data_IF_453947074911
#
_entry.id   IF_453947074911
#
_cell.length_a   1.000
_cell.length_b   1.000
_cell.length_c   1.000
_cell.angle_alpha   90.00
_cell.angle_beta   90.00
_cell.angle_gamma   90.00
#
_symmetry.space_group_name_H-M   'P 1'
#
loop_
_entity.id
_entity.type
_entity.pdbx_description
1 polymer ?
#
# COMPACT_ATOMS: atom_id res chain seq x y z
N UNK A 1 -6.01 -7.64 -4.87
CA UNK A 1 -4.98 -8.46 -5.46
C UNK A 1 -4.22 -9.39 -4.31
N UNK A 2 -3.45 -10.08 -4.63
CA UNK A 2 -2.57 -10.90 -3.92
C UNK A 2 -1.43 -10.35 -3.08
N UNK A 3 -0.70 -10.74 -2.22
CA UNK A 3 1.01 -10.16 -2.03
C UNK A 3 1.75 -10.17 -3.29
N UNK A 4 1.82 -11.28 -3.88
CA UNK A 4 2.46 -10.93 -4.95
C UNK A 4 2.01 -10.57 -6.44
N UNK A 5 0.46 -10.18 -6.64
CA UNK A 5 0.29 -9.24 -7.59
C UNK A 5 0.55 -7.82 -7.50
N UNK A 6 0.52 -7.27 -5.94
CA UNK A 6 0.61 -6.48 -5.44
C UNK A 6 2.29 -5.58 -5.73
N UNK A 7 3.40 -6.69 -5.44
CA UNK A 7 5.05 -6.56 -5.59
C UNK A 7 5.33 -6.40 -7.17
N UNK A 8 4.79 -7.34 -7.98
CA UNK A 8 4.96 -7.18 -9.54
C UNK A 8 3.85 -5.62 -9.57
N UNK A 9 3.12 -5.66 -9.41
CA UNK A 9 2.72 -4.57 -9.95
C UNK A 9 3.28 -2.95 -9.60
N UNK A 10 3.63 -2.67 -8.57
CA UNK A 10 4.98 -1.63 -7.74
C UNK A 10 6.13 -1.92 -8.80
N UNK A 11 7.02 -2.97 -8.65
CA UNK A 11 8.37 -3.03 -9.61
C UNK A 11 7.69 -3.26 -10.64
N UNK A 12 6.74 -3.19 -11.61
CA UNK A 12 6.80 -3.40 -13.16
C UNK A 12 6.72 -1.57 -13.47
N UNK A 13 5.65 -1.16 -12.29
CA UNK A 13 5.76 0.28 -12.71
C UNK A 13 7.02 1.56 -12.95
N UNK A 14 7.90 1.20 -11.69
CA UNK A 14 9.20 1.14 -11.89
C UNK A 14 10.20 1.20 -12.58
N UNK A 15 10.20 -0.59 -13.22
CA UNK A 15 10.63 -0.71 -14.70
C UNK A 15 10.61 -0.43 -15.89
N UNK A 16 8.88 0.01 -15.86
CA UNK A 16 8.46 0.19 -17.23
C UNK A 16 8.99 2.15 -17.58
N UNK A 17 8.54 2.54 -16.29
CA UNK A 17 8.81 4.13 -15.81
C UNK A 17 10.39 4.56 -16.11
N UNK A 18 11.50 3.41 -15.73
CA UNK A 18 12.61 3.62 -15.99
C UNK A 18 13.28 3.32 -17.71
N UNK A 19 12.39 2.62 -18.63
CA UNK A 19 12.27 2.63 -19.61
C UNK A 19 11.82 3.78 -20.91
N UNK A 20 10.46 4.91 -20.04
CA UNK A 20 10.04 5.94 -20.78
C UNK A 20 11.09 6.87 -20.56
N UNK A 21 11.48 7.48 -22.18
CA UNK A 21 12.27 8.34 -22.05
C UNK A 21 11.31 10.04 -21.37
N UNK A 22 10.36 9.46 -21.03
CA UNK A 22 9.21 11.04 -20.91
C UNK A 22 9.26 10.93 -19.32
N UNK A 23 10.49 10.28 -18.29
CA UNK A 23 9.94 10.14 -16.77
C UNK A 23 12.16 10.40 -16.48
N UNK A 24 12.04 11.75 -16.28
CA UNK A 24 13.34 12.01 -15.40
C UNK A 24 13.96 12.09 -14.00
N UNK A 25 14.65 13.11 -13.47
CA UNK A 25 14.85 13.27 -12.51
C UNK A 25 14.28 14.47 -11.92
N UNK A 26 13.77 14.80 -10.87
CA UNK A 26 13.61 15.91 -10.56
C UNK A 26 13.29 16.13 -8.89
N UNK A 27 13.50 17.45 -7.56
CA UNK A 27 13.44 17.44 -6.89
C UNK A 27 12.28 18.10 -6.58
N UNK A 28 11.89 18.84 -7.05
CA UNK A 28 10.91 20.33 -7.30
C UNK A 28 9.68 19.20 -7.71
N UNK A 29 9.67 19.21 -8.95
CA UNK A 29 8.45 18.39 -9.51
C UNK A 29 8.06 16.93 -9.27
N UNK A 30 8.79 16.29 -8.46
CA UNK A 30 9.04 14.77 -8.23
C UNK A 30 7.84 14.15 -7.91
N UNK A 31 6.57 14.36 -7.96
CA UNK A 31 5.76 13.48 -7.97
C UNK A 31 4.89 13.35 -9.61
N UNK A 32 5.50 13.46 -10.53
CA UNK A 32 5.12 13.38 -11.87
C UNK A 32 4.36 14.32 -12.46
N UNK A 33 4.59 15.89 -11.92
CA UNK A 33 3.46 17.02 -12.10
C UNK A 33 4.42 17.25 -13.47
N UNK A 34 5.24 16.96 -14.18
CA UNK A 34 6.24 17.10 -15.14
C UNK A 34 6.76 15.74 -16.25
N UNK A 35 6.28 14.77 -15.34
CA UNK A 35 7.08 13.51 -15.80
C UNK A 35 7.93 12.96 -15.00
N UNK A 36 8.63 13.46 -14.08
CA UNK A 36 10.01 13.26 -13.48
C UNK A 36 9.44 13.14 -11.70
N UNK A 37 10.34 12.36 -11.61
CA UNK A 37 10.33 12.05 -10.04
C UNK A 37 11.56 11.98 -9.55
N UNK A 38 11.70 12.05 -7.91
CA UNK A 38 13.11 11.68 -7.22
C UNK A 38 12.91 10.63 -6.67
N UNK A 39 13.92 9.78 -5.86
CA UNK A 39 14.02 8.57 -5.68
C UNK A 39 12.72 7.82 -4.96
N UNK A 40 12.56 8.78 -3.84
CA UNK A 40 12.00 8.40 -2.74
C UNK A 40 10.35 8.75 -3.43
N UNK A 41 10.06 9.71 -3.86
CA UNK A 41 8.80 9.87 -4.76
C UNK A 41 8.47 8.41 -5.80
N UNK A 42 9.40 8.30 -6.34
CA UNK A 42 9.10 7.03 -7.61
C UNK A 42 8.85 5.63 -6.46
N UNK A 43 9.39 5.40 -5.25
CA UNK A 43 9.20 4.10 -4.69
C UNK A 43 7.61 4.54 -4.30
N UNK A 44 7.62 5.61 -3.53
CA UNK A 44 6.28 5.71 -2.83
C UNK A 44 5.20 5.94 -3.98
N UNK A 45 4.97 6.08 -5.19
CA UNK A 45 4.28 6.13 -6.76
C UNK A 45 4.10 4.80 -7.01
N UNK A 46 5.15 4.71 -6.65
CA UNK A 46 4.92 2.91 -7.29
C UNK A 46 4.11 1.93 -6.71
N UNK A 47 4.18 1.92 -5.28
CA UNK A 47 3.61 1.42 -4.31
C UNK A 47 2.10 1.68 -4.03
N UNK A 48 2.23 3.02 -4.11
CA UNK A 48 0.31 3.81 -4.43
C UNK A 48 -0.17 3.24 -5.49
N UNK A 49 0.24 3.46 -6.38
CA UNK A 49 -0.27 2.59 -7.65
C UNK A 49 -0.75 1.36 -7.38
N UNK A 50 0.01 0.62 -6.60
CA UNK A 50 -0.26 -1.20 -6.41
C UNK A 50 -1.10 -1.53 -5.04
N UNK A 51 -1.66 -0.20 -4.66
CA UNK A 51 -2.36 -0.12 -3.88
C UNK A 51 -2.43 -0.45 -2.14
N UNK A 52 -1.13 0.06 -2.13
CA UNK A 52 -0.61 0.40 -0.30
C UNK A 52 -0.40 1.63 -0.55
N UNK A 53 -1.22 2.21 0.52
CA UNK A 53 -1.62 3.83 0.41
C UNK A 53 -0.39 4.60 1.47
N UNK A 54 0.79 4.57 0.60
CA UNK A 54 1.83 5.31 1.28
C UNK A 54 2.11 6.68 1.14
N UNK A 55 1.50 7.29 -0.11
CA UNK A 55 1.47 8.92 -0.31
C UNK A 55 0.04 8.71 0.32
N UNK A 56 -0.74 8.46 0.53
CA UNK A 56 -2.16 8.29 1.78
C UNK A 56 -2.32 10.22 2.09
N UNK A 57 -2.99 10.11 2.42
CA UNK A 57 -3.56 11.74 2.63
C UNK A 57 -1.91 13.16 2.68
N UNK A 58 -1.14 12.63 1.96
CA UNK A 58 0.12 12.87 1.99
C UNK A 58 0.36 14.39 1.22
N UNK A 59 -0.67 14.07 0.07
CA UNK A 59 -0.13 15.41 -1.00
C UNK A 59 -1.25 16.52 -0.21
N UNK A 60 -0.50 17.49 -0.42
CA UNK A 60 -1.34 18.59 -1.03
C UNK A 60 -1.68 18.93 -2.20
N UNK A 61 -2.49 19.93 -2.72
CA UNK A 61 -3.09 20.26 -4.19
C UNK A 61 -2.09 20.13 -5.04
N UNK A 62 -0.89 20.69 -4.53
CA UNK A 62 0.13 21.25 -5.62
C UNK A 62 0.95 20.06 -5.77
N UNK A 63 0.87 19.05 -4.64
CA UNK A 63 1.20 17.70 -5.43
C UNK A 63 3.27 18.06 -4.62
N UNK A 64 3.53 19.21 -3.93
CA UNK A 64 4.62 19.29 -3.63
C UNK A 64 4.73 18.52 -2.54
N UNK A 65 4.16 18.73 -1.73
CA UNK A 65 4.64 18.54 0.25
C UNK A 65 3.05 17.20 0.46
N UNK A 66 3.53 15.88 1.22
CA UNK A 66 2.42 15.12 1.75
C UNK A 66 1.54 15.85 2.98
N UNK A 67 0.42 15.76 2.76
CA UNK A 67 -0.44 16.13 3.98
C UNK A 67 0.23 15.70 5.29
N UNK A 68 -0.33 16.05 6.32
CA UNK A 68 -0.08 15.25 8.03
C UNK A 68 -0.44 14.04 7.62
N UNK A 69 1.02 13.10 8.19
CA UNK A 69 0.35 11.70 8.16
C UNK A 69 1.39 10.93 6.91
N UNK A 70 1.42 11.21 5.86
CA UNK A 70 2.22 10.52 4.46
C UNK A 70 3.74 10.79 4.50
N UNK A 71 4.24 9.74 4.07
CA UNK A 71 5.69 9.77 4.00
C UNK A 71 5.95 10.49 2.74
N UNK A 72 7.32 11.32 2.40
CA UNK A 72 7.57 11.76 1.55
C UNK A 72 9.57 12.32 1.16
N UNK A 73 9.96 11.45 2.00
CA UNK A 73 11.68 11.27 2.01
C UNK A 73 11.75 10.06 2.29
N UNK A 74 13.69 9.92 1.62
CA UNK A 74 14.27 9.03 2.57
C UNK A 74 14.11 8.81 4.33
N UNK A 75 13.98 10.14 4.90
CA UNK A 75 13.81 10.06 6.11
C UNK A 75 12.82 9.31 6.58
N UNK A 76 11.64 9.60 6.37
CA UNK A 76 10.13 9.15 6.66
C UNK A 76 9.76 8.02 6.10
N UNK A 77 10.30 7.78 4.92
CA UNK A 77 9.68 6.36 4.06
C UNK A 77 9.62 5.32 4.64
N UNK A 78 10.37 4.24 5.68
CA UNK A 78 10.48 3.49 6.50
C UNK A 78 9.47 3.27 7.55
N UNK A 79 8.98 4.83 7.96
CA UNK A 79 7.76 4.62 9.48
C UNK A 79 6.53 4.28 8.01
N UNK A 80 6.43 4.77 7.07
CA UNK A 80 5.29 4.31 6.08
C UNK A 80 5.38 3.07 5.69
N UNK A 81 6.75 2.47 5.24
CA UNK A 81 6.76 1.11 5.45
C UNK A 81 6.18 0.47 6.14
N UNK A 82 6.48 0.21 7.37
CA UNK A 82 6.31 -0.37 8.61
C UNK A 82 4.67 -0.23 8.86
N UNK A 83 3.73 1.08 8.31
CA UNK A 83 2.54 1.23 8.56
C UNK A 83 1.91 0.30 7.44
N UNK A 84 2.28 0.01 6.46
CA UNK A 84 1.95 -0.10 5.66
C UNK A 84 1.89 -1.95 5.03
N UNK A 85 2.08 -2.38 5.73
CA UNK A 85 2.27 -3.86 5.61
C UNK A 85 3.71 -4.57 5.35
N UNK A 86 4.63 -3.56 5.55
CA UNK A 86 6.09 -3.81 5.30
C UNK A 86 6.82 -4.43 6.66
N UNK A 87 7.95 -4.98 6.54
CA UNK A 87 8.90 -5.63 7.54
C UNK A 87 10.05 -5.06 7.18
N UNK A 88 10.98 -4.64 8.50
CA UNK A 88 12.22 -4.16 8.08
C UNK A 88 13.08 -5.62 8.59
N UNK A 89 13.78 -5.93 7.06
CA UNK A 89 14.50 -7.55 6.92
C UNK A 89 15.89 -6.79 6.74
N UNK A 90 16.87 -5.97 7.20
CA UNK A 90 18.09 -5.62 7.12
C UNK A 90 18.67 -6.64 7.80
N UNK A 91 18.23 -7.20 8.58
CA UNK A 91 19.39 -8.43 9.34
C UNK A 91 19.31 -9.54 8.74
N UNK A 92 18.35 -9.39 7.52
CA UNK A 92 18.11 -11.11 6.92
C UNK A 92 19.20 -10.77 5.39
N UNK A 93 20.16 -9.60 4.87
CA UNK A 93 19.94 -9.48 4.04
C UNK A 93 21.60 -8.81 3.88
N UNK A 94 22.61 -9.48 3.00
CA UNK A 94 23.81 -8.92 2.98
C UNK A 94 24.11 -7.46 1.63
N UNK A 95 24.14 -6.44 2.65
CA UNK A 95 24.43 -5.27 1.93
C UNK A 95 25.16 -4.93 0.94
N UNK A 96 26.30 -5.83 1.16
CA UNK A 96 27.34 -5.80 -0.04
C UNK A 96 27.07 -6.24 -1.07
N UNK A 97 26.45 -7.73 -0.95
CA UNK A 97 26.30 -8.59 -2.42
C UNK A 97 24.41 -8.26 -2.72
N UNK A 98 23.63 -7.82 -2.05
CA UNK A 98 22.54 -8.04 -2.30
C UNK A 98 21.94 -9.59 -1.94
N UNK A 99 22.87 -10.49 -1.51
CA UNK A 99 21.98 -11.85 -0.87
C UNK A 99 20.83 -11.47 0.22
N UNK A 100 19.77 -11.91 -0.33
CA UNK A 100 18.40 -12.36 0.30
C UNK A 100 17.49 -11.26 0.00
N UNK A 101 17.87 -10.55 -0.78
CA UNK A 101 17.36 -9.58 -1.40
C UNK A 101 15.68 -10.18 -2.75
N UNK A 102 14.47 -9.94 -2.31
CA UNK A 102 13.47 -10.37 -3.90
C UNK A 102 13.07 -8.99 -3.85
N UNK A 103 12.76 -9.01 -5.40
CA UNK A 103 11.65 -8.47 -6.25
C UNK A 103 10.98 -7.84 -5.37
N UNK A 104 10.94 -6.00 -4.94
CA UNK A 104 10.16 -5.33 -4.55
C UNK A 104 10.47 -5.00 -3.40
N UNK A 105 11.75 -5.59 -2.66
CA UNK A 105 12.41 -5.10 -1.85
C UNK A 105 12.54 -3.43 -2.01
N UNK A 106 12.12 -2.84 -0.76
CA UNK A 106 12.98 -1.45 -0.74
C UNK A 106 13.91 -1.18 0.21
N UNK A 107 14.82 -0.09 -0.80
CA UNK A 107 16.43 -0.47 -0.38
C UNK A 107 16.37 1.00 0.10
N UNK A 108 16.61 1.33 1.06
CA UNK A 108 16.56 2.89 2.00
C UNK A 108 17.95 3.19 2.43
N UNK A 109 18.86 4.29 2.03
CA UNK A 109 19.82 4.88 2.50
C UNK A 109 19.31 6.31 2.98
N UNK A 110 18.81 6.12 4.66
CA UNK A 110 18.06 7.53 5.13
C UNK A 110 18.79 8.56 4.87
N UNK A 111 17.87 9.65 4.76
CA UNK A 111 18.59 11.38 4.21
C UNK A 111 19.31 11.16 3.29
N UNK A 112 19.17 9.70 2.25
CA UNK A 112 20.41 9.92 0.86
C UNK A 112 19.54 9.78 0.14
N UNK A 113 19.14 8.39 -0.07
CA UNK A 113 18.46 7.94 -0.93
C UNK A 113 17.59 6.61 -1.02
N UNK A 114 16.88 6.80 -2.00
CA UNK A 114 16.25 4.95 -2.23
C UNK A 114 16.04 4.36 -3.44
N UNK A 115 15.88 2.65 -3.60
CA UNK A 115 15.46 2.55 -4.54
C UNK A 115 14.73 1.18 -4.50
N UNK A 116 14.30 0.45 -5.22
CA UNK A 116 13.64 -0.72 -5.40
C UNK A 116 14.42 -2.27 -6.20
N UNK A 117 14.55 -2.62 -5.55
CA UNK A 117 15.07 -4.62 -6.22
C UNK A 117 14.46 -4.87 -6.74
N UNK A 118 14.99 -4.74 -7.86
CA UNK A 118 13.42 -5.49 -9.58
C UNK A 118 14.12 -6.98 -10.18
N UNK A 119 15.12 -7.84 -8.82
CA UNK A 119 15.13 -9.24 -9.15
C UNK A 119 16.27 -9.49 -10.31
N UNK A 120 16.90 -10.69 -10.27
CA UNK A 120 18.15 -11.25 -10.85
C UNK A 120 19.30 -9.89 -10.75
N UNK A 121 19.82 -9.72 -9.82
CA UNK A 121 20.59 -8.75 -8.97
C UNK A 121 20.58 -7.09 -9.43
N UNK A 122 19.06 -6.89 -9.60
CA UNK A 122 19.36 -5.23 -10.01
C UNK A 122 18.51 -4.37 -9.43
N UNK A 123 18.63 -3.04 -9.47
CA UNK A 123 17.78 -2.38 -8.70
C UNK A 123 17.16 -1.24 -9.89
N UNK A 124 16.20 -1.15 -9.52
CA UNK A 124 15.21 0.60 -10.50
C UNK A 124 15.55 1.74 -9.18
N UNK A 125 15.48 2.75 -10.10
CA UNK A 125 15.51 3.49 -9.18
C UNK A 125 15.61 5.47 -10.05
N UNK A 126 15.02 6.03 -9.59
CA UNK A 126 15.57 7.54 -10.16
C UNK A 126 16.21 8.34 -9.67
N UNK A 127 17.76 8.50 -9.87
CA UNK A 127 18.99 8.83 -9.37
C UNK A 127 19.02 10.62 -9.37
N UNK A 128 19.85 10.87 -10.78
CA UNK A 128 19.63 12.47 -11.30
C UNK A 128 19.72 13.21 -12.18
N UNK A 129 19.46 13.99 -12.75
CA UNK A 129 19.18 14.53 -13.53
C UNK A 129 20.41 14.62 -14.41
N UNK A 130 20.37 15.18 -15.89
CA UNK A 130 21.31 15.67 -16.78
C UNK A 130 23.06 16.46 -16.37
N UNK A 131 22.20 17.36 -15.81
CA UNK A 131 23.32 17.94 -15.24
C UNK A 131 24.26 17.76 -13.79
N UNK A 132 23.55 16.57 -13.36
CA UNK A 132 24.16 15.82 -11.96
C UNK A 132 23.58 16.88 -10.88
N UNK A 133 22.27 17.44 -10.90
CA UNK A 133 22.04 18.48 -9.74
C UNK A 133 20.42 17.73 -9.65
N UNK A 134 20.01 17.96 -8.30
CA UNK A 134 18.77 17.46 -7.87
C UNK A 134 17.59 18.07 -8.35
N UNK A 135 18.11 19.61 -8.91
CA UNK A 135 16.81 19.92 -9.42
C UNK A 135 17.33 20.76 -10.75
N UNK A 136 16.65 21.77 -11.51
CA UNK A 136 16.60 22.12 -12.91
C UNK A 136 16.95 21.56 -13.85
N UNK A 137 16.85 20.47 -14.61
CA UNK A 137 16.91 19.36 -15.37
C UNK A 137 16.30 19.79 -16.27
N UNK A 138 15.93 19.32 -17.25
CA UNK A 138 15.10 19.48 -18.35
C UNK A 138 14.18 18.18 -17.94
N UNK A 139 12.69 18.63 -18.49
CA UNK A 139 11.58 17.09 -17.99
C UNK A 139 12.08 15.76 -19.15
N UNK A 140 12.21 14.71 -18.56
CA UNK A 140 12.00 13.56 -19.09
C UNK A 140 13.92 12.98 -18.62
N UNK A 141 14.20 12.04 -19.44
CA UNK A 141 15.34 11.44 -19.18
C UNK A 141 16.57 11.35 -20.61
N UNK A 142 17.32 12.31 -20.63
CA UNK A 142 17.92 13.33 -21.11
C UNK A 142 19.34 12.37 -21.27
N UNK A 143 19.30 11.24 -20.89
CA UNK A 143 20.86 10.59 -20.40
C UNK A 143 20.65 9.06 -20.61
N UNK A 144 19.52 9.23 -20.35
CA UNK A 144 19.58 7.23 -20.21
C UNK A 144 19.26 6.61 -18.75
N UNK A 145 19.98 7.96 -18.01
CA UNK A 145 20.32 7.41 -16.44
C UNK A 145 19.49 8.10 -15.34
N UNK A 146 18.33 8.86 -15.57
CA UNK A 146 17.96 9.58 -14.30
C UNK A 146 16.59 8.74 -13.60
N UNK A 147 16.32 8.22 -14.75
CA UNK A 147 15.38 7.03 -13.91
C UNK A 147 15.82 5.76 -14.75
N UNK A 148 16.47 4.88 -13.93
CA UNK A 148 16.95 3.63 -14.59
C UNK A 148 16.94 2.15 -13.52
N UNK A 149 17.61 1.16 -14.40
CA UNK A 149 17.77 -0.15 -14.13
C UNK A 149 19.14 -0.28 -14.09
N UNK A 150 19.50 -0.60 -13.16
CA UNK A 150 21.40 -1.15 -13.15
C UNK A 150 21.47 -2.31 -12.40
N UNK A 151 22.70 -2.63 -12.06
CA UNK A 151 22.85 -3.63 -11.43
C UNK A 151 23.16 -3.23 -9.90
N UNK A 152 22.81 -3.86 -9.08
CA UNK A 152 22.43 -4.34 -7.71
C UNK A 152 23.99 -3.40 -7.34
N UNK A 153 23.86 -2.25 -6.47
CA UNK A 153 25.38 -1.92 -5.99
C UNK A 153 25.42 -1.64 -4.32
N UNK A 154 26.60 -1.91 -4.04
CA UNK A 154 27.01 -1.63 -2.29
C UNK A 154 26.92 -0.39 -2.03
N UNK A 155 25.51 -0.40 -2.02
CA UNK A 155 25.16 1.22 -1.79
C UNK A 155 25.37 1.63 -0.14
N UNK A 156 25.57 2.74 0.56
CA UNK A 156 25.36 2.86 2.16
C UNK A 156 24.25 2.37 2.67
N UNK A 157 23.19 1.51 2.23
CA UNK A 157 21.75 1.35 2.56
C UNK A 157 21.89 0.67 4.59
N UNK A 158 20.91 1.76 4.72
CA UNK A 158 20.40 1.39 6.50
C UNK A 158 19.62 0.46 6.41
N UNK A 159 18.71 0.67 5.61
CA UNK A 159 17.22 -0.14 5.65
C UNK A 159 16.86 -1.28 4.48
N UNK A 160 16.45 -2.36 4.40
CA UNK A 160 15.52 -2.87 3.59
C UNK A 160 14.48 -3.69 3.52
N UNK A 161 13.39 -2.80 3.16
CA UNK A 161 12.54 -3.12 3.86
C UNK A 161 11.63 -4.13 2.65
N UNK A 162 10.70 -5.60 3.03
CA UNK A 162 9.70 -5.76 1.84
C UNK A 162 8.44 -6.32 2.35
N UNK A 163 7.72 -6.04 1.54
CA UNK A 163 6.26 -5.88 1.52
C UNK A 163 5.76 -7.88 2.00
N UNK A 164 5.14 -7.50 3.20
CA UNK A 164 4.67 -8.62 3.68
C UNK A 164 2.98 -8.79 3.14
N UNK A 165 2.41 -8.01 2.55
CA UNK A 165 1.14 -7.75 2.87
C UNK A 165 0.60 -6.72 3.65
N UNK A 166 -0.29 -5.56 3.31
CA UNK A 166 -1.29 -4.98 4.11
C UNK A 166 -1.36 -6.15 5.26
N UNK A 167 -1.46 -6.18 6.54
CA UNK A 167 -1.65 -6.96 7.72
C UNK A 167 -2.93 -7.82 7.44
N UNK A 168 -2.88 -8.84 6.60
CA UNK A 168 -3.51 -9.92 6.72
C UNK A 168 -3.04 -10.71 7.60
N UNK A 169 -3.60 -10.71 9.23
CA UNK A 169 -2.82 -11.07 10.34
C UNK A 169 -3.19 -11.97 10.60
N UNK A 170 -2.44 -13.21 9.75
CA UNK A 170 -1.86 -14.56 10.33
C UNK A 170 -1.48 -14.98 11.15
N UNK A 171 -0.93 -13.53 12.16
CA UNK A 171 -0.38 -13.77 12.97
C UNK A 171 -1.42 -13.58 14.54
N UNK A 172 -2.68 -12.95 13.76
CA UNK A 172 -3.56 -12.84 15.20
C UNK A 172 -4.42 -13.63 15.10
N UNK A 173 -4.68 -15.29 14.16
CA UNK A 173 -5.12 -16.49 14.39
C UNK A 173 -4.76 -16.89 15.82
N UNK A 174 -3.57 -16.62 16.71
CA UNK A 174 -2.93 -17.40 17.90
C UNK A 174 -3.28 -16.15 19.07
N UNK A 175 -3.85 -15.53 19.05
CA UNK A 175 -4.35 -14.58 20.11
C UNK A 175 -6.00 -14.61 19.90
N UNK A 176 -6.38 -15.41 20.03
CA UNK A 176 -8.09 -15.07 20.40
C UNK A 176 -8.53 -15.21 21.41
N UNK A 177 -8.25 -14.08 21.96
CA UNK A 177 -9.01 -13.80 23.17
C UNK A 177 -10.07 -14.56 23.42
N UNK A 178 -10.35 -15.70 24.22
CA UNK A 178 -11.88 -15.86 24.63
C UNK A 178 -12.91 -14.85 25.42
N UNK A 179 -13.30 -13.88 24.33
CA UNK A 179 -14.64 -13.34 24.61
C UNK A 179 -15.44 -12.91 23.19
N UNK A 180 -16.74 -13.74 23.14
CA UNK A 180 -17.79 -13.44 22.97
C UNK A 180 -17.85 -14.81 21.98
N UNK A 181 -17.94 -15.87 22.70
CA UNK A 181 -18.93 -17.23 22.03
C UNK A 181 -20.57 -17.18 22.21
N UNK A 182 -20.85 -16.08 21.70
CA UNK A 182 -22.27 -15.87 21.90
C UNK A 182 -22.97 -16.76 20.17
N UNK A 183 -23.77 -18.09 20.40
CA UNK A 183 -24.04 -18.85 19.87
C UNK A 183 -25.29 -17.76 19.00
N UNK A 184 -25.01 -17.26 17.81
CA UNK A 184 -26.27 -16.61 17.48
C UNK A 184 -27.09 -17.58 16.63
N UNK A 185 -27.70 -18.53 17.31
CA UNK A 185 -28.89 -19.24 15.91
C UNK A 185 -30.23 -18.67 16.36
N UNK A 186 -29.92 -17.14 15.87
CA UNK A 186 -31.11 -16.69 15.07
C UNK A 186 -30.92 -15.44 14.27
N UNK A 187 -31.82 -15.22 13.41
CA UNK A 187 -31.24 -14.82 11.72
C UNK A 187 -31.43 -13.49 12.57
N UNK A 188 -30.60 -12.42 13.35
CA UNK A 188 -30.70 -11.62 13.31
C UNK A 188 -30.30 -10.66 12.65
N UNK A 189 -31.00 -9.41 12.30
CA UNK A 189 -30.29 -8.65 11.09
C UNK A 189 -30.06 -7.39 12.07
N UNK A 190 -29.18 -6.29 11.77
CA UNK A 190 -28.22 -5.32 12.25
C UNK A 190 -28.66 -4.39 10.99
N UNK A 191 -29.10 -3.28 11.40
CA UNK A 191 -29.04 -1.90 10.54
C UNK A 191 -27.82 -0.69 10.68
N UNK A 192 -27.16 -0.60 9.58
CA UNK A 192 -26.01 0.38 9.26
C UNK A 192 -26.65 1.76 9.80
N UNK A 193 -26.04 2.14 10.61
CA UNK A 193 -26.20 3.65 11.37
C UNK A 193 -24.83 4.42 10.86
N UNK A 194 -23.92 3.93 9.79
CA UNK A 194 -22.77 5.17 9.33
C UNK A 194 -23.91 5.70 8.31
N UNK A 195 -23.73 7.31 8.12
CA UNK A 195 -25.03 8.18 7.65
C UNK A 195 -24.37 8.18 6.45
N UNK A 196 -22.82 8.08 5.48
CA UNK A 196 -22.01 7.61 5.05
C UNK A 196 -22.46 6.44 4.21
N UNK A 197 -23.04 5.76 4.41
CA UNK A 197 -22.60 4.44 4.26
C UNK A 197 -21.80 3.13 4.90
N UNK A 198 -21.60 2.05 4.43
CA UNK A 198 -20.62 1.21 5.16
C UNK A 198 -20.20 0.28 4.24
N UNK A 199 -19.20 0.52 4.03
CA UNK A 199 -17.95 -0.12 3.35
C UNK A 199 -17.81 -2.22 3.34
N UNK A 200 -18.26 -2.43 2.65
CA UNK A 200 -18.42 -4.02 2.66
C UNK A 200 -16.66 -4.55 1.66
N UNK A 201 -15.78 -5.03 2.66
CA UNK A 201 -14.68 -5.34 1.86
C UNK A 201 -14.73 -6.76 1.90
N UNK A 202 -13.60 -7.44 1.61
CA UNK A 202 -13.25 -9.14 1.10
C UNK A 202 -12.37 -9.28 2.01
N UNK A 203 -11.93 -9.09 3.33
CA UNK A 203 -11.61 -9.17 4.73
C UNK A 203 -11.48 -8.06 5.49
N UNK A 204 -11.53 -7.75 7.21
CA UNK A 204 -10.86 -7.12 7.65
C UNK A 204 -10.02 -6.23 6.97
N UNK A 205 -9.59 -4.79 7.05
CA UNK A 205 -8.95 -4.19 6.38
C UNK A 205 -8.46 -4.03 5.22
N UNK A 206 -9.24 -5.10 4.28
CA UNK A 206 -8.33 -5.28 3.33
C UNK A 206 -9.58 -4.58 1.84
N UNK A 207 -9.49 -4.34 0.47
CA UNK A 207 -9.77 -4.01 -0.69
C UNK A 207 -11.56 -3.61 -0.70
N UNK A 208 -12.07 -2.47 -0.49
CA UNK A 208 -13.50 -2.61 -0.60
C UNK A 208 -14.46 -3.01 -1.58
N UNK A 209 -15.33 -3.83 -1.39
CA UNK A 209 -15.83 -4.62 -2.57
C UNK A 209 -17.16 -3.83 -2.86
N UNK A 210 -17.60 -3.55 -1.72
CA UNK A 210 -18.87 -2.37 -2.47
C UNK A 210 -19.45 -1.43 -0.84
N UNK A 211 -20.02 -0.35 -1.27
CA UNK A 211 -20.74 0.41 0.02
C UNK A 211 -22.00 0.23 -0.15
N UNK A 212 -22.54 -0.35 1.10
CA UNK A 212 -23.72 -0.56 1.51
C UNK A 212 -24.62 1.00 2.28
N UNK A 213 -25.64 1.55 1.85
CA UNK A 213 -26.42 2.87 2.01
C UNK A 213 -26.50 2.84 3.58
N UNK A 214 -26.55 3.53 4.22
CA UNK A 214 -27.52 3.89 5.78
C UNK A 214 -28.57 3.59 5.43
N UNK A 215 -28.88 2.98 6.67
CA UNK A 215 -30.20 1.99 6.81
C UNK A 215 -30.68 1.17 6.10
N UNK A 216 -29.52 0.69 5.50
CA UNK A 216 -29.76 -1.09 5.02
C UNK A 216 -29.25 -1.94 6.21
N UNK A 217 -30.23 -3.50 5.89
CA UNK A 217 -30.05 -4.05 6.97
C UNK A 217 -28.59 -5.00 6.62
N UNK A 218 -28.18 -5.88 7.57
CA UNK A 218 -27.38 -7.10 7.02
C UNK A 218 -27.53 -8.08 7.66
N UNK A 219 -27.08 -9.32 6.99
CA UNK A 219 -27.13 -10.83 7.88
C UNK A 219 -25.69 -10.85 7.70
N UNK A 220 -25.83 -11.89 8.90
CA UNK A 220 -24.09 -11.96 9.33
C UNK A 220 -23.94 -13.79 8.67
N UNK A 221 -23.07 -13.77 7.96
CA UNK A 221 -22.58 -15.24 7.83
C UNK A 221 -22.00 -15.99 9.16
N UNK A 222 -22.94 -16.87 9.60
CA UNK A 222 -23.06 -17.75 11.17
C UNK A 222 -21.51 -19.08 10.67
N UNK A 223 -21.34 -19.26 9.67
CA UNK A 223 -20.18 -19.86 9.19
C UNK A 223 -19.20 -19.28 9.62
N UNK A 224 -18.78 -17.99 9.56
CA UNK A 224 -17.71 -17.46 9.84
C UNK A 224 -17.74 -16.58 10.99
N UNK A 225 -16.13 -16.95 11.58
CA UNK A 225 -15.65 -16.72 12.77
C UNK A 225 -15.65 -14.82 12.86
N UNK A 226 -16.36 -14.42 13.88
CA UNK A 226 -16.29 -12.87 13.73
C UNK A 226 -15.00 -12.25 14.15
N UNK A 227 -14.33 -11.76 13.83
CA UNK A 227 -12.91 -10.79 13.50
C UNK A 227 -13.03 -9.85 14.87
N UNK A 228 -11.87 -9.38 15.45
CA UNK A 228 -12.12 -8.06 16.41
C UNK A 228 -12.58 -7.23 15.85
N UNK A 229 -13.81 -6.47 16.35
CA UNK A 229 -14.17 -5.21 15.42
C UNK A 229 -15.20 -5.31 14.05
N UNK A 230 -14.85 -7.06 13.79
CA UNK A 230 -15.59 -6.82 12.75
C UNK A 230 -16.48 -8.00 12.26
N UNK A 231 -17.41 -8.06 11.30
CA UNK A 231 -18.44 -9.18 11.34
C UNK A 231 -18.36 -9.46 9.39
N UNK A 232 -18.34 -10.75 9.28
CA UNK A 232 -18.48 -11.28 8.02
C UNK A 232 -19.94 -11.38 8.04
N UNK A 233 -20.51 -10.76 6.77
CA UNK A 233 -22.42 -10.87 5.87
C UNK A 233 -22.25 -11.82 4.91
N UNK A 234 -23.39 -11.98 4.99
CA UNK A 234 -23.79 -13.23 3.18
C UNK A 234 -25.24 -12.66 3.05
N UNK A 235 -25.37 -11.11 3.23
CA UNK A 235 -26.90 -10.61 2.68
C UNK A 235 -27.17 -9.15 2.73
N UNK A 236 -27.36 -8.59 2.36
CA UNK A 236 -27.77 -6.97 2.33
C UNK A 236 -29.22 -6.61 2.03
N UNK A 237 -29.87 -6.09 2.18
CA UNK A 237 -30.99 -5.60 1.84
C UNK A 237 -30.75 -3.69 2.15
N UNK A 238 -30.93 -3.02 1.12
CA UNK A 238 -31.32 -1.85 1.33
C UNK A 238 -32.41 -1.28 1.58
N UNK A 239 -32.66 0.01 1.85
CA UNK A 239 -34.34 0.75 2.60
C UNK A 239 -34.88 0.38 1.22
N UNK A 240 -36.25 0.34 1.43
CA UNK A 240 -37.08 -0.13 0.07
C UNK A 240 -36.94 -1.32 -0.80
N UNK A 241 -35.66 -2.00 -0.78
CA UNK A 241 -35.46 -2.91 -1.73
C UNK A 241 -35.67 -4.62 -1.02
N UNK A 242 -35.50 -5.42 -1.45
CA UNK A 242 -35.41 -6.95 -1.14
C UNK A 242 -34.00 -7.56 -0.45
N UNK A 243 -33.68 -8.34 -0.15
CA UNK A 243 -32.28 -9.62 0.16
C UNK A 243 -31.82 -9.74 -0.76
N UNK A 244 -30.88 -9.21 -0.89
CA UNK A 244 -29.49 -10.07 -1.92
C UNK A 244 -28.74 -10.59 -1.00
N UNK A 245 -27.92 -11.52 -2.06
CA UNK A 245 -26.48 -11.92 -1.44
C UNK A 245 -25.58 -11.02 -1.49
N UNK A 246 -24.80 -10.82 -0.54
CA UNK A 246 -23.76 -10.22 -0.41
C UNK A 246 -22.50 -10.58 0.73
N UNK A 247 -21.67 -11.18 0.09
CA UNK A 247 -20.68 -11.56 0.95
C UNK A 247 -19.50 -10.31 1.22
N UNK A 248 -19.07 -10.37 2.17
CA UNK A 248 -17.85 -9.14 2.80
C UNK A 248 -18.01 -9.56 4.18
N UNK A 249 -16.90 -8.70 4.56
CA UNK A 249 -16.90 -8.16 5.81
C UNK A 249 -17.16 -6.37 5.96
N UNK A 250 -17.83 -6.63 7.24
CA UNK A 250 -18.05 -5.05 7.43
C UNK A 250 -17.46 -4.80 9.04
N UNK A 251 -17.12 -3.66 9.43
CA UNK A 251 -17.00 -2.99 10.78
C UNK A 251 -18.42 -2.89 11.68
N UNK A 252 -18.06 -3.71 12.61
CA UNK A 252 -19.26 -3.91 13.55
C UNK A 252 -19.49 -2.70 14.24
N UNK A 253 -18.80 -1.71 14.14
CA UNK A 253 -19.06 -0.65 15.15
C UNK A 253 -20.24 0.57 14.67
N UNK A 254 -20.17 0.19 13.00
CA UNK A 254 -21.36 0.83 12.21
C UNK A 254 -23.15 -0.06 11.96
N UNK A 255 -22.74 -1.18 13.00
CA UNK A 255 -24.14 -1.66 12.78
C UNK A 255 -24.98 -1.69 14.44
N UNK A 256 -25.95 -1.66 14.24
CA UNK A 256 -27.23 -1.50 15.30
C UNK A 256 -27.98 -2.70 15.18
N UNK A 257 -28.18 -4.03 16.52
CA UNK A 257 -29.20 -4.80 16.71
C UNK A 257 -30.40 -4.30 15.60
N UNK A 258 -31.05 -4.64 14.79
CA UNK A 258 -32.53 -4.65 14.95
C UNK A 258 -33.82 -5.87 14.93
#
# INVERSE_FOLDING_TARGET
MTRQETIEKATDWMEKTAKDNDHGYDQTYRWGQKGDYDCSAAVITAWDKAGVDLKNDGEDKTGIWPKKGGVNTSWDIGSGLLKNGFKDISDKVNFKTGEGLKRGDVLVAKGHHVAMYCGDGKEVEASINEKRTATGGKPGDQTGREFLIRSYRNYPWTNIYRYEGGVVEETVVKKIDKADTRSFNDHTHFEVIAKNGLNVRKAPGAAIITAIPYKSQVSFDDDQKAIKGWRAIDKCKVPGGEWKKLKGYCNAKYLKKV
#
